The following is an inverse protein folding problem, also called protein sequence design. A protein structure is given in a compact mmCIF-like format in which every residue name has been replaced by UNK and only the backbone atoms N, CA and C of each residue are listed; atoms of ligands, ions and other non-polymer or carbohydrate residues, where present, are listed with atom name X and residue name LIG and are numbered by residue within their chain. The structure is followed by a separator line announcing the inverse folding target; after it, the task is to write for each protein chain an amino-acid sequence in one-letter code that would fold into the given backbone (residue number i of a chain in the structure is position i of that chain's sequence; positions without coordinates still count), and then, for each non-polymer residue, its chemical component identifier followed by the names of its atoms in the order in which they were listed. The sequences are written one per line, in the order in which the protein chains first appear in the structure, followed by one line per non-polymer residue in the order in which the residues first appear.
data_IF_554952299284
#
_entry.id   IF_554952299284
#
_cell.length_a   1.000
_cell.length_b   1.000
_cell.length_c   1.000
_cell.angle_alpha   90.00
_cell.angle_beta   90.00
_cell.angle_gamma   90.00
#
_symmetry.space_group_name_H-M   'P 1'
#
loop_
_entity.id
_entity.type
_entity.pdbx_description
1 polymer ?
#
# COMPACT_ATOMS: atom_id res chain seq x y z
N UNK A 1 -14.47 -61.31 19.03
CA UNK A 1 -14.34 -60.68 18.28
C UNK A 1 -15.47 -59.79 17.49
N UNK A 2 -15.21 -58.79 17.61
CA UNK A 2 -15.92 -56.98 18.01
C UNK A 2 -16.44 -56.73 16.38
N UNK A 3 -17.82 -56.52 16.30
CA UNK A 3 -18.50 -56.44 14.84
C UNK A 3 -18.86 -54.75 15.44
N UNK A 4 -18.62 -54.03 15.34
CA UNK A 4 -18.71 -52.36 15.14
C UNK A 4 -18.06 -51.46 14.50
N UNK A 5 -18.37 -51.46 13.36
CA UNK A 5 -17.86 -50.49 12.39
C UNK A 5 -19.20 -49.50 11.66
N UNK A 6 -20.04 -48.69 11.81
CA UNK A 6 -20.92 -48.31 11.11
C UNK A 6 -20.17 -47.21 10.02
N UNK A 7 -20.78 -47.68 8.72
CA UNK A 7 -20.78 -47.25 7.76
C UNK A 7 -21.02 -45.38 7.49
N UNK A 8 -20.22 -44.38 7.25
CA UNK A 8 -21.42 -43.49 6.04
C UNK A 8 -22.09 -42.18 6.94
N UNK A 9 -21.64 -41.34 7.08
CA UNK A 9 -22.28 -39.81 7.75
C UNK A 9 -23.05 -39.49 6.93
N UNK A 10 -24.32 -38.96 6.96
CA UNK A 10 -25.61 -38.67 5.87
C UNK A 10 -25.00 -37.75 5.36
N UNK A 11 -25.35 -37.53 3.64
CA UNK A 11 -25.04 -36.67 2.30
C UNK A 11 -25.37 -35.63 2.54
N UNK A 12 -26.72 -34.83 3.89
CA UNK A 12 -27.13 -33.41 4.19
C UNK A 12 -25.97 -33.00 5.68
N UNK A 13 -25.23 -34.03 6.27
CA UNK A 13 -23.91 -32.86 7.22
C UNK A 13 -22.74 -33.02 6.34
N UNK A 14 -22.55 -33.31 5.10
CA UNK A 14 -21.55 -32.77 4.40
C UNK A 14 -21.74 -31.48 3.37
N UNK A 15 -23.24 -31.34 3.19
CA UNK A 15 -23.16 -29.72 2.66
C UNK A 15 -23.37 -29.28 3.62
N UNK A 16 -23.65 -28.93 4.55
CA UNK A 16 -23.77 -28.20 5.83
C UNK A 16 -22.26 -27.61 6.34
N UNK A 17 -21.01 -28.64 6.25
CA UNK A 17 -20.17 -28.32 6.56
C UNK A 17 -19.20 -27.92 5.81
N UNK A 18 -19.53 -28.01 4.29
CA UNK A 18 -18.86 -27.06 3.30
C UNK A 18 -19.39 -26.03 2.94
N UNK A 19 -20.77 -25.81 3.65
CA UNK A 19 -21.35 -23.66 3.44
C UNK A 19 -20.78 -23.32 4.43
N UNK A 20 -20.24 -24.07 5.47
CA UNK A 20 -20.08 -22.69 6.47
C UNK A 20 -18.48 -22.68 6.47
N UNK A 21 -17.63 -23.43 5.85
CA UNK A 21 -16.41 -23.13 5.33
C UNK A 21 -16.11 -22.03 4.66
N UNK A 22 -17.15 -22.43 3.34
CA UNK A 22 -16.94 -21.56 2.32
C UNK A 22 -17.17 -19.92 2.82
N UNK A 23 -17.87 -19.92 4.07
CA UNK A 23 -18.36 -18.62 4.00
C UNK A 23 -16.97 -17.84 5.08
N UNK A 24 -16.29 -18.69 5.97
CA UNK A 24 -15.06 -18.54 6.70
C UNK A 24 -13.95 -17.63 5.69
N UNK A 25 -13.61 -18.28 4.74
CA UNK A 25 -12.56 -18.41 3.81
C UNK A 25 -12.55 -16.75 2.54
N UNK A 26 -14.18 -16.81 2.47
CA UNK A 26 -14.47 -15.17 1.94
C UNK A 26 -14.17 -14.51 2.87
N UNK A 27 -14.52 -14.21 4.31
CA UNK A 27 -13.96 -13.11 5.13
C UNK A 27 -12.60 -12.96 5.28
N UNK A 28 -11.37 -13.88 5.41
CA UNK A 28 -10.45 -14.03 5.69
C UNK A 28 -9.59 -13.16 4.68
N UNK A 29 -10.32 -13.57 3.18
CA UNK A 29 -9.57 -12.38 1.92
C UNK A 29 -9.87 -11.28 2.01
N UNK A 30 -11.48 -10.52 2.31
CA UNK A 30 -11.30 -9.52 2.41
C UNK A 30 -10.57 -8.69 2.90
N UNK A 31 -10.62 -9.12 4.76
CA UNK A 31 -9.89 -8.35 5.90
C UNK A 31 -8.79 -8.39 5.18
N UNK A 32 -7.67 -9.22 4.85
CA UNK A 32 -6.23 -9.31 3.91
C UNK A 32 -6.05 -7.71 2.99
N UNK A 33 -7.40 -7.77 2.03
CA UNK A 33 -7.14 -6.69 1.39
C UNK A 33 -7.59 -5.50 1.86
N UNK A 34 -8.36 -5.17 2.70
CA UNK A 34 -8.18 -3.90 3.75
C UNK A 34 -6.93 -3.62 4.55
N UNK A 35 -6.79 -4.43 4.83
CA UNK A 35 -5.13 -4.75 5.95
C UNK A 35 -3.93 -4.09 5.27
N UNK A 36 -3.64 -4.54 4.00
CA UNK A 36 -2.53 -4.25 2.88
C UNK A 36 -2.62 -3.03 2.46
N UNK A 37 -3.41 -2.55 1.89
CA UNK A 37 -3.77 -1.50 1.19
C UNK A 37 -2.96 0.15 2.40
N UNK A 38 -3.59 0.16 3.14
CA UNK A 38 -2.49 0.88 3.80
C UNK A 38 -0.83 0.45 4.02
N UNK A 39 -0.50 -0.28 3.89
CA UNK A 39 0.99 -0.50 4.04
C UNK A 39 1.24 -0.43 3.05
N UNK A 40 1.27 -0.71 1.37
CA UNK A 40 1.30 -0.29 0.06
C UNK A 40 1.39 0.93 0.26
N UNK A 41 0.69 1.76 0.53
CA UNK A 41 0.47 3.15 0.59
C UNK A 41 1.64 3.81 1.03
N UNK A 42 1.94 3.41 2.46
CA UNK A 42 3.02 3.98 3.66
C UNK A 42 4.72 3.54 3.09
N UNK A 43 4.35 1.97 2.28
CA UNK A 43 5.68 2.09 1.68
C UNK A 43 6.25 2.72 0.41
N UNK A 44 4.97 2.93 -0.36
CA UNK A 44 5.13 3.53 -1.51
C UNK A 44 5.39 5.39 -0.94
N UNK A 45 4.81 5.85 0.02
CA UNK A 45 5.06 7.28 0.42
C UNK A 45 6.56 7.60 0.85
N UNK A 46 7.19 6.14 1.87
CA UNK A 46 8.29 6.62 2.17
C UNK A 46 9.12 6.62 0.94
N UNK A 47 8.97 5.70 0.06
CA UNK A 47 10.14 5.40 -1.09
C UNK A 47 10.28 6.14 -2.42
N UNK A 48 8.94 7.11 -2.54
CA UNK A 48 8.85 8.73 -2.94
C UNK A 48 9.45 9.58 -2.24
N UNK A 49 8.95 9.91 -1.20
CA UNK A 49 9.17 11.17 -0.59
C UNK A 49 10.59 11.39 0.33
N UNK A 50 11.16 10.24 0.74
CA UNK A 50 11.97 10.25 1.51
C UNK A 50 13.15 11.26 1.03
N UNK A 51 13.44 10.84 -0.17
CA UNK A 51 14.97 11.26 -1.14
C UNK A 51 14.70 13.23 -0.89
N UNK A 52 13.65 13.37 -1.09
CA UNK A 52 13.00 14.84 -0.86
C UNK A 52 13.69 15.34 0.37
N UNK A 53 13.46 14.73 1.90
CA UNK A 53 13.73 15.06 3.05
C UNK A 53 14.63 14.84 3.47
N UNK A 54 15.48 13.74 2.96
CA UNK A 54 16.87 13.89 3.81
C UNK A 54 18.09 13.74 2.37
N UNK A 55 18.86 14.22 2.57
CA UNK A 55 19.82 14.57 1.69
C UNK A 55 21.29 14.63 1.97
N UNK A 56 22.14 13.66 1.70
CA UNK A 56 23.68 13.72 1.91
C UNK A 56 23.41 13.08 3.89
N UNK A 57 22.64 12.20 4.20
CA UNK A 57 22.49 12.10 5.25
C UNK A 57 21.95 13.57 6.93
N UNK A 58 21.59 14.50 6.11
CA UNK A 58 21.12 15.43 6.31
C UNK A 58 19.52 15.84 6.66
N UNK A 59 19.12 16.17 6.97
CA UNK A 59 17.26 16.09 7.49
C UNK A 59 16.97 17.61 7.37
N UNK A 60 16.43 17.55 5.89
CA UNK A 60 15.82 19.29 5.26
C UNK A 60 14.92 19.29 5.53
N UNK A 61 13.70 18.57 6.23
CA UNK A 61 12.52 18.75 6.51
C UNK A 61 12.28 17.54 8.01
N UNK A 62 12.30 18.33 9.14
CA UNK A 62 12.64 17.67 10.53
C UNK A 62 10.86 17.10 10.43
N UNK A 63 9.58 17.85 10.04
CA UNK A 63 8.26 17.21 10.18
C UNK A 63 8.48 15.97 9.14
N UNK A 64 8.56 16.51 8.35
CA UNK A 64 8.21 14.65 7.26
C UNK A 64 9.05 14.01 8.02
N UNK A 65 10.53 13.52 8.15
CA UNK A 65 11.46 13.18 8.91
C UNK A 65 10.93 12.32 9.56
N UNK A 66 9.94 12.85 10.51
CA UNK A 66 9.39 12.69 12.14
C UNK A 66 8.26 11.45 11.48
N UNK A 67 7.39 12.28 10.42
CA UNK A 67 6.35 11.23 10.09
C UNK A 67 6.76 9.79 9.16
N UNK A 68 8.07 10.00 8.16
CA UNK A 68 8.95 8.89 7.93
C UNK A 68 9.37 7.90 9.09
N UNK A 69 9.28 8.34 9.99
CA UNK A 69 10.40 7.28 11.25
C UNK A 69 9.04 6.67 11.63
N UNK A 70 7.63 7.82 12.12
CA UNK A 70 6.49 7.18 12.21
C UNK A 70 5.69 5.93 11.66
N UNK A 71 5.66 5.99 10.17
CA UNK A 71 4.80 5.42 9.22
C UNK A 71 5.96 4.13 8.92
N UNK A 72 7.41 4.26 8.80
CA UNK A 72 7.73 3.03 8.97
C UNK A 72 7.64 1.88 10.48
N UNK A 73 7.57 2.46 11.53
CA UNK A 73 7.64 1.68 12.89
C UNK A 73 6.02 1.07 12.73
N UNK A 74 5.07 1.82 11.93
CA UNK A 74 3.51 1.50 11.23
C UNK A 74 3.36 0.60 10.32
N UNK A 75 4.13 0.60 9.21
CA UNK A 75 4.31 -0.67 8.66
C UNK A 75 4.57 -2.38 9.61
N UNK A 76 5.68 -1.70 9.98
CA UNK A 76 5.91 -3.08 10.64
C UNK A 76 5.10 -3.54 11.91
N UNK A 77 4.37 -2.90 12.19
CA UNK A 77 3.36 -3.49 13.56
C UNK A 77 2.45 -3.49 12.59
N UNK A 78 1.42 -2.96 11.55
CA UNK A 78 0.43 -4.11 10.91
C UNK A 78 0.79 -5.27 9.89
N UNK A 79 2.80 -5.28 9.67
CA UNK A 79 2.69 -6.20 8.97
C UNK A 79 2.51 -7.53 9.65
N UNK A 80 3.25 -7.03 11.28
CA UNK A 80 2.87 -8.39 12.55
C UNK A 80 1.52 -9.09 12.54
N UNK A 81 0.80 -8.03 12.32
CA UNK A 81 -0.69 -8.09 12.45
C UNK A 81 -1.43 -9.25 11.21
N UNK A 82 -0.77 -9.02 10.67
CA UNK A 82 -1.03 -9.57 9.10
C UNK A 82 -1.21 -11.22 8.51
N UNK A 83 -2.26 -12.07 8.43
CA UNK A 83 -2.48 -13.37 8.11
C UNK A 83 -1.20 -14.34 7.84
N UNK A 84 -0.82 -15.01 8.48
CA UNK A 84 0.79 -15.97 8.12
C UNK A 84 0.67 -16.10 7.32
N UNK A 85 1.75 -16.40 5.96
CA UNK A 85 2.51 -16.65 4.88
C UNK A 85 3.57 -17.24 5.00
N UNK A 86 4.22 -17.92 3.76
CA UNK A 86 5.67 -18.30 4.11
C UNK A 86 6.39 -16.61 3.87
N UNK A 87 6.09 -16.18 3.38
CA UNK A 87 6.95 -14.87 3.09
C UNK A 87 6.49 -13.89 3.77
N UNK A 88 5.88 -13.53 5.13
CA UNK A 88 5.80 -12.67 5.82
C UNK A 88 7.00 -12.52 6.72
N UNK A 89 8.09 -13.43 7.02
CA UNK A 89 9.11 -13.29 7.94
C UNK A 89 10.22 -12.42 7.33
N UNK A 90 10.02 -12.70 5.59
CA UNK A 90 10.94 -12.07 4.93
C UNK A 90 10.62 -10.18 4.78
N UNK A 91 9.04 -9.74 4.56
CA UNK A 91 8.47 -8.55 4.77
C UNK A 91 8.97 -7.95 6.23
N UNK A 92 8.78 -8.50 7.40
CA UNK A 92 9.00 -8.21 8.41
C UNK A 92 10.79 -7.87 8.58
N UNK A 93 11.45 -8.70 8.32
CA UNK A 93 12.74 -8.30 7.91
C UNK A 93 13.03 -7.03 7.05
N UNK A 94 12.44 -6.55 6.19
CA UNK A 94 12.56 -5.54 4.90
C UNK A 94 12.14 -4.31 6.00
N UNK A 95 10.88 -4.75 6.30
CA UNK A 95 10.53 -2.93 7.03
C UNK A 95 11.47 -2.75 8.47
N UNK A 96 12.02 -4.16 9.04
CA UNK A 96 13.29 -3.83 9.88
C UNK A 96 14.32 -3.06 9.77
N UNK A 97 14.84 -3.54 8.49
CA UNK A 97 15.70 -2.70 7.75
C UNK A 97 15.48 -1.07 6.94
N UNK A 98 14.50 -1.03 6.80
CA UNK A 98 14.03 0.11 6.09
C UNK A 98 13.83 1.07 7.52
N UNK A 99 12.98 0.78 9.00
CA UNK A 99 13.20 1.81 9.86
C UNK A 99 14.69 1.92 10.26
N UNK A 100 15.75 0.95 10.29
CA UNK A 100 16.90 1.04 10.53
C UNK A 100 17.51 2.14 9.35
N UNK A 101 16.93 1.70 8.27
CA UNK A 101 17.92 2.55 6.97
C UNK A 101 17.38 3.89 7.57
N UNK A 102 16.61 4.18 7.41
CA UNK A 102 15.94 5.69 7.59
C UNK A 102 16.61 6.68 9.12
N UNK A 103 16.64 5.63 10.05
CA UNK A 103 17.53 5.94 11.30
C UNK A 103 18.39 6.63 11.40
N UNK A 104 19.32 5.65 10.67
CA UNK A 104 20.73 6.24 9.76
C UNK A 104 21.00 7.00 8.88
N UNK A 105 20.16 7.69 7.98
CA UNK A 105 19.68 8.61 7.34
C UNK A 105 20.37 8.08 5.96
N UNK A 106 20.23 7.15 5.93
CA UNK A 106 20.55 5.87 4.35
C UNK A 106 20.15 7.10 3.48
N UNK A 107 20.88 7.03 2.10
CA UNK A 107 20.88 7.40 0.82
C UNK A 107 19.14 7.18 0.43
N UNK A 108 19.00 8.41 -0.27
CA UNK A 108 17.41 8.03 -0.90
C UNK A 108 16.96 7.21 -1.90
N UNK A 109 18.46 6.82 -3.02
CA UNK A 109 18.72 5.61 -3.75
C UNK A 109 18.24 4.49 -2.96
N UNK A 110 19.03 4.49 -1.99
CA UNK A 110 18.67 3.06 -1.27
C UNK A 110 17.45 3.03 -0.26
N UNK A 111 16.80 3.95 -0.22
CA UNK A 111 15.39 3.66 0.36
C UNK A 111 14.61 3.18 -0.64
N UNK A 112 14.37 4.23 -2.05
CA UNK A 112 13.50 3.83 -3.08
C UNK A 112 13.79 2.40 -3.51
N UNK A 113 14.97 1.80 -3.49
CA UNK A 113 15.10 0.38 -4.06
C UNK A 113 14.77 -0.59 -2.88
N UNK A 114 14.92 -0.38 -1.75
CA UNK A 114 14.19 -1.21 -0.84
C UNK A 114 12.53 -1.18 -0.67
N UNK A 115 11.77 0.17 -0.75
CA UNK A 115 10.81 -0.27 -0.88
C UNK A 115 10.14 -0.27 -1.56
N UNK A 116 10.69 -0.33 -3.66
CA UNK A 116 10.22 -0.85 -4.39
C UNK A 116 10.17 -2.50 -4.16
N UNK A 117 10.93 -3.08 -3.74
CA UNK A 117 11.45 -4.30 -3.41
C UNK A 117 10.32 -4.62 -2.68
N UNK A 118 10.27 -4.10 -1.53
CA UNK A 118 9.02 -4.41 -0.28
C UNK A 118 7.73 -4.47 -1.24
N UNK A 119 7.05 -3.66 -2.00
CA UNK A 119 6.01 -3.56 -2.55
C UNK A 119 5.77 -5.10 -3.40
N UNK A 120 7.27 -5.40 -4.21
CA UNK A 120 6.54 -6.42 -5.17
C UNK A 120 6.56 -7.90 -4.41
N UNK A 121 7.12 -8.11 -2.91
CA UNK A 121 7.29 -9.01 -2.25
C UNK A 121 5.88 -9.01 -1.40
N UNK A 122 5.36 -7.79 -0.74
CA UNK A 122 4.32 -7.80 -0.42
C UNK A 122 3.03 -7.88 -1.45
N UNK A 123 2.91 -7.56 -3.01
CA UNK A 123 1.97 -7.92 -3.77
C UNK A 123 1.97 -9.56 -4.12
N UNK A 124 3.13 -10.15 -4.20
CA UNK A 124 3.26 -11.52 -4.50
C UNK A 124 2.67 -12.17 -3.47
N UNK A 125 2.99 -11.85 -1.71
CA UNK A 125 2.63 -12.36 -0.64
C UNK A 125 1.26 -12.61 -0.51
N UNK A 126 0.39 -10.99 -0.73
CA UNK A 126 -0.52 -10.69 -0.18
C UNK A 126 -1.05 -10.28 -1.86
N UNK A 127 -1.91 -11.27 -2.44
CA UNK A 127 -2.69 -10.63 -3.75
C UNK A 127 -3.94 -9.69 -3.87
N UNK A 128 -3.79 -8.22 -4.17
CA UNK A 128 -4.65 -7.54 -3.64
C UNK A 128 -4.95 -6.96 -5.60
N UNK A 129 -6.07 -6.68 -5.75
CA UNK A 129 -6.85 -6.43 -6.92
C UNK A 129 -6.35 -4.47 -6.97
N UNK A 130 -5.74 -3.90 -7.20
CA UNK A 130 -5.44 -2.66 -6.91
C UNK A 130 -6.30 -1.54 -8.27
N UNK A 131 -7.03 -2.90 -9.43
CA UNK A 131 -7.74 -1.87 -10.17
C UNK A 131 -8.87 -1.93 -9.86
N UNK A 132 -10.56 -1.29 -10.38
CA UNK A 132 -11.31 -0.96 -10.33
C UNK A 132 -12.17 -2.66 -11.61
N UNK A 133 -12.77 -2.90 -10.89
CA UNK A 133 -13.37 -4.01 -12.12
C UNK A 133 -14.27 -3.47 -13.31
N UNK A 134 -14.47 -1.79 -12.93
CA UNK A 134 -14.89 -1.24 -14.07
C UNK A 134 -14.05 0.08 -14.76
N UNK A 135 -13.63 0.18 -15.83
CA UNK A 135 -12.95 1.11 -16.51
C UNK A 135 -13.72 2.83 -16.13
N UNK A 136 -13.19 3.17 -15.20
CA UNK A 136 -13.58 5.01 -14.85
C UNK A 136 -14.44 5.77 -15.83
N UNK A 137 -15.17 6.19 -15.94
CA UNK A 137 -16.11 7.36 -17.35
C UNK A 137 -14.91 8.62 -17.25
N UNK A 138 -13.66 9.12 -18.25
CA UNK A 138 -13.58 10.05 -17.96
C UNK A 138 -14.12 11.28 -17.69
N UNK A 139 -15.34 11.13 -18.08
CA UNK A 139 -16.14 12.58 -17.69
C UNK A 139 -16.91 12.76 -16.53
N UNK A 140 -17.09 11.67 -16.17
CA UNK A 140 -17.24 11.78 -14.61
C UNK A 140 -15.95 12.36 -13.81
N UNK A 141 -14.98 11.32 -14.19
CA UNK A 141 -13.17 11.92 -13.27
C UNK A 141 -13.20 13.34 -13.67
N UNK A 142 -13.47 13.69 -15.09
CA UNK A 142 -13.02 15.07 -15.46
C UNK A 142 -13.90 16.67 -14.74
N UNK A 143 -15.44 16.11 -14.61
CA UNK A 143 -16.41 16.92 -13.61
C UNK A 143 -15.83 16.68 -12.19
N UNK A 144 -15.53 15.55 -11.48
CA UNK A 144 -14.77 15.65 -10.44
C UNK A 144 -13.82 16.00 -9.83
N UNK A 145 -13.18 16.30 -10.75
CA UNK A 145 -11.66 17.09 -10.78
C UNK A 145 -11.55 18.44 -10.43
N UNK A 146 -12.53 18.81 -11.45
CA UNK A 146 -13.21 20.54 -11.75
C UNK A 146 -13.66 20.76 -10.53
N UNK A 147 -14.62 20.26 -9.67
CA UNK A 147 -15.07 20.13 -8.27
C UNK A 147 -14.41 20.53 -7.13
N UNK A 148 -13.87 19.34 -6.79
CA UNK A 148 -12.79 19.01 -5.43
C UNK A 148 -11.38 19.28 -5.58
N UNK A 149 -10.53 19.19 -6.93
CA UNK A 149 -9.41 19.41 -7.36
C UNK A 149 -8.79 20.43 -7.71
N UNK A 150 -9.34 21.20 -8.65
CA UNK A 150 -9.01 22.22 -9.30
C UNK A 150 -8.50 23.61 -8.75
N UNK A 151 -9.82 23.47 -7.35
CA UNK A 151 -8.84 24.72 -6.19
C UNK A 151 -7.50 24.69 -6.38
N UNK A 152 -7.09 23.53 -5.60
CA UNK A 152 -5.95 23.68 -5.17
C UNK A 152 -4.85 23.46 -6.23
N UNK A 153 -4.82 22.34 -6.74
CA UNK A 153 -4.08 21.75 -8.38
C UNK A 153 -4.41 22.40 -9.44
N UNK A 154 -5.31 23.13 -9.68
CA UNK A 154 -5.37 24.04 -11.11
C UNK A 154 -6.80 23.48 -11.97
N UNK A 155 -6.60 24.18 -12.81
CA UNK A 155 -7.70 23.27 -13.72
C UNK A 155 -6.90 22.72 -14.62
N UNK A 156 -5.94 22.38 -15.12
CA UNK A 156 -4.79 21.53 -15.57
C UNK A 156 -4.17 20.40 -14.91
N UNK A 157 -3.98 21.03 -13.30
CA UNK A 157 -3.29 19.77 -12.62
C UNK A 157 -1.95 20.18 -12.82
N UNK A 158 -1.42 21.57 -12.67
CA UNK A 158 0.27 22.13 -12.82
C UNK A 158 0.41 22.45 -10.66
N UNK A 159 -0.30 22.40 -10.06
CA UNK A 159 -0.17 23.02 -8.49
C UNK A 159 -0.89 23.99 -8.54
N UNK A 160 -1.06 25.04 -9.45
CA UNK A 160 -1.22 26.64 -9.59
C UNK A 160 -2.52 26.75 -9.61
N UNK A 161 -3.51 26.05 -8.69
CA UNK A 161 -4.93 26.62 -8.50
C UNK A 161 -4.80 28.00 -7.49
N UNK A 162 -6.25 28.42 -7.06
CA UNK A 162 -6.03 29.54 -6.73
C UNK A 162 -5.39 29.50 -5.24
N UNK A 163 -5.88 28.35 -4.81
CA UNK A 163 -5.77 28.21 -3.37
C UNK A 163 -4.21 27.36 -3.32
N UNK A 164 -3.32 27.37 -4.07
CA UNK A 164 -1.78 26.82 -4.27
C UNK A 164 -1.49 28.03 -3.21
N UNK A 165 -1.62 29.37 -3.42
CA UNK A 165 -0.55 30.49 -2.84
C UNK A 165 -0.69 30.15 -1.16
N UNK A 166 0.43 30.18 -0.67
CA UNK A 166 0.51 29.84 1.29
C UNK A 166 0.37 28.66 1.61
N UNK A 167 0.17 27.40 0.30
CA UNK A 167 0.60 26.34 1.18
C UNK A 167 1.83 25.37 1.22
N UNK A 168 1.84 25.11 2.03
CA UNK A 168 3.22 24.44 2.56
C UNK A 168 3.08 23.20 3.25
N UNK A 169 3.62 21.84 2.29
CA UNK A 169 3.88 21.90 0.84
C UNK A 169 2.95 22.35 -0.12
N UNK A 170 3.39 23.05 -1.47
CA UNK A 170 3.37 23.28 -2.59
C UNK A 170 2.00 22.08 -2.71
N UNK A 171 0.40 22.57 -3.65
CA UNK A 171 0.10 21.25 -4.24
C UNK A 171 0.75 20.86 -5.07
N UNK A 172 0.49 19.29 -5.53
CA UNK A 172 1.31 18.38 -6.76
C UNK A 172 1.20 18.80 -7.86
N UNK A 173 2.33 19.05 -8.45
CA UNK A 173 2.02 19.21 -9.78
C UNK A 173 2.15 17.73 -10.79
N UNK A 174 0.62 17.24 -11.01
CA UNK A 174 0.64 16.17 -11.86
C UNK A 174 1.31 15.81 -13.05
N UNK A 175 2.32 16.90 -14.08
CA UNK A 175 2.58 16.90 -14.60
C UNK A 175 3.94 16.33 -14.25
N UNK A 176 4.73 16.50 -12.96
CA UNK A 176 6.10 15.90 -12.83
C UNK A 176 6.47 14.80 -13.35
N UNK A 177 6.83 14.15 -14.46
CA UNK A 177 7.38 13.42 -14.86
C UNK A 177 8.23 12.14 -13.68
N UNK A 178 8.79 12.57 -13.13
CA UNK A 178 9.52 12.40 -12.00
C UNK A 178 8.88 11.10 -10.74
N UNK A 179 7.74 12.65 -10.81
CA UNK A 179 6.22 11.80 -9.64
C UNK A 179 6.01 10.70 -10.23
N UNK A 180 5.67 11.38 -11.50
CA UNK A 180 4.29 10.05 -12.08
C UNK A 180 5.04 8.65 -12.42
N UNK A 181 6.50 8.79 -12.81
CA UNK A 181 7.29 7.48 -12.90
C UNK A 181 7.66 6.63 -11.42
N UNK A 182 7.51 7.42 -10.44
CA UNK A 182 7.67 7.07 -8.83
C UNK A 182 6.56 6.52 -8.51
N UNK A 183 5.07 7.06 -9.00
CA UNK A 183 3.76 6.51 -8.64
C UNK A 183 3.07 5.74 -9.23
N UNK A 184 4.44 4.33 -10.20
CA UNK A 184 3.45 3.39 -11.30
C UNK A 184 3.19 2.58 -9.99
N UNK A 185 1.84 2.05 -10.14
CA UNK A 185 1.07 0.98 -9.61
C UNK A 185 1.90 -0.20 -10.51
N UNK A 186 2.95 -0.79 -9.56
CA UNK A 186 3.36 -2.36 -10.41
C UNK A 186 2.05 -2.99 -10.95
N UNK A 187 1.15 -2.62 -10.16
CA UNK A 187 -0.63 -3.78 -11.52
C UNK A 187 -0.54 -3.28 -12.44
N UNK A 188 0.08 -1.90 -13.04
CA UNK A 188 -0.29 -1.37 -14.32
C UNK A 188 1.06 -1.47 -15.31
N UNK A 189 1.52 -2.58 -14.89
CA UNK A 189 2.44 -3.06 -16.14
C UNK A 189 1.49 -4.08 -17.33
N UNK A 190 0.90 -3.16 -17.98
CA UNK A 190 0.66 -3.80 -19.02
C UNK A 190 1.99 -4.87 -19.83
#
# INVERSE_FOLDING_TARGET
MNPWIPDRLPIRLRFAIVCVFSLWASHVMAASREAILPILQMVDYIGVDYPEFVQDGQVLNAAEYAEQREFSADIRRRLDDLPEVDGKAQLIESAQELEQAIARKADGTYIQNLTADMTENLLRQYPVSLTPVKVPDPAVGSQLYQEQCAGCHGVTGRGDGPAAQGLTPAPTDFHDAGRRSQRRLAAVRR
#
